data_IF_654145136988
#
_entry.id   IF_654145136988
#
_cell.length_a   1.000
_cell.length_b   1.000
_cell.length_c   1.000
_cell.angle_alpha   90.00
_cell.angle_beta   90.00
_cell.angle_gamma   90.00
#
_symmetry.space_group_name_H-M   'P 1'
#
loop_
_entity.id
_entity.type
_entity.pdbx_description
1 polymer ?
#
# COMPACT_ATOMS: atom_id res chain seq x y z
N UNK A 1 -37.50 43.88 1.77
CA UNK A 1 -35.84 43.29 2.22
C UNK A 1 -36.27 42.44 2.89
N UNK A 2 -35.81 41.49 2.32
CA UNK A 2 -35.76 39.67 3.05
C UNK A 2 -34.04 38.98 2.88
N UNK A 3 -33.79 39.21 4.02
CA UNK A 3 -31.90 38.34 4.52
C UNK A 3 -32.79 37.02 4.23
N UNK A 4 -32.39 36.02 3.48
CA UNK A 4 -32.54 34.87 3.87
C UNK A 4 -30.98 33.93 3.85
N UNK A 5 -30.49 33.94 5.57
CA UNK A 5 -29.38 32.92 5.13
C UNK A 5 -29.70 31.57 4.47
N UNK A 6 -28.61 31.35 3.50
CA UNK A 6 -28.37 30.00 3.42
C UNK A 6 -27.44 29.62 4.31
N UNK A 7 -27.25 28.77 4.77
CA UNK A 7 -26.57 27.64 5.77
C UNK A 7 -26.37 26.56 4.67
N UNK A 8 -25.62 26.20 3.81
CA UNK A 8 -25.55 25.12 3.29
C UNK A 8 -24.69 24.20 4.41
N UNK A 9 -25.07 22.86 4.65
CA UNK A 9 -24.85 21.77 4.97
C UNK A 9 -23.45 21.15 4.29
N UNK A 10 -22.54 20.83 5.33
CA UNK A 10 -21.27 20.40 4.85
C UNK A 10 -21.64 19.20 5.61
N UNK A 11 -21.89 18.14 4.81
CA UNK A 11 -22.12 16.74 5.79
C UNK A 11 -21.15 15.26 4.48
N UNK A 12 -20.15 15.42 4.19
CA UNK A 12 -20.04 14.17 3.59
C UNK A 12 -18.70 13.84 4.28
N UNK A 13 -19.06 13.13 5.63
CA UNK A 13 -18.61 11.72 5.71
C UNK A 13 -17.13 11.58 6.29
N UNK A 14 -16.37 12.10 6.83
CA UNK A 14 -14.94 11.62 7.63
C UNK A 14 -15.62 10.16 8.41
N UNK A 15 -14.97 8.97 7.59
CA UNK A 15 -15.36 7.92 7.70
C UNK A 15 -13.58 7.33 8.29
N UNK A 16 -13.46 8.59 9.52
CA UNK A 16 -12.88 8.27 10.40
C UNK A 16 -13.30 7.63 11.48
N UNK A 17 -13.51 5.93 11.51
CA UNK A 17 -13.12 5.18 12.72
C UNK A 17 -11.85 5.89 13.48
N UNK A 18 -12.17 6.51 14.18
CA UNK A 18 -11.46 6.27 14.98
C UNK A 18 -11.43 5.39 16.14
N UNK A 19 -11.18 4.15 15.78
CA UNK A 19 -11.01 3.16 16.97
C UNK A 19 -9.88 3.51 17.39
N UNK A 20 -9.62 3.63 19.03
CA UNK A 20 -8.87 3.80 19.64
C UNK A 20 -7.41 2.90 20.04
N UNK A 21 -7.58 1.67 18.60
CA UNK A 21 -6.62 0.90 18.91
C UNK A 21 -5.00 1.35 18.69
N UNK A 22 -5.02 0.71 20.08
CA UNK A 22 -3.46 0.63 20.32
C UNK A 22 -2.44 0.11 19.67
N UNK A 23 -1.55 0.34 19.15
CA UNK A 23 -0.64 -0.67 18.57
C UNK A 23 -0.02 -1.37 19.76
N UNK A 24 -0.09 -2.84 19.79
CA UNK A 24 0.79 -4.20 20.46
C UNK A 24 2.15 -3.35 21.24
N UNK A 25 2.58 -3.64 21.69
CA UNK A 25 3.97 -3.56 22.53
C UNK A 25 4.62 -4.29 21.44
N UNK A 26 5.61 -3.57 21.14
CA UNK A 26 7.04 -4.29 20.00
C UNK A 26 7.29 -5.18 20.60
N UNK A 27 7.26 -6.55 20.60
CA UNK A 27 8.10 -8.03 21.03
C UNK A 27 9.02 -8.67 19.53
N UNK A 28 9.64 -9.23 19.99
CA UNK A 28 11.02 -9.42 18.74
C UNK A 28 10.63 -10.95 18.71
N UNK A 29 10.71 -11.55 18.08
CA UNK A 29 10.63 -12.68 17.13
C UNK A 29 11.25 -14.10 18.19
N UNK A 30 12.13 -13.59 19.17
CA UNK A 30 13.20 -14.40 19.89
C UNK A 30 12.39 -14.71 21.20
N UNK A 31 11.81 -12.93 21.55
CA UNK A 31 10.81 -13.01 22.84
C UNK A 31 9.00 -14.32 22.84
N UNK A 32 8.65 -13.69 21.66
CA UNK A 32 7.51 -14.38 21.10
C UNK A 32 7.70 -15.91 20.94
N UNK A 33 8.88 -16.20 20.98
CA UNK A 33 9.40 -18.16 20.82
C UNK A 33 9.77 -18.33 21.93
N UNK A 34 10.01 -17.96 23.04
CA UNK A 34 10.54 -18.00 24.32
C UNK A 34 9.04 -18.03 25.35
N UNK A 35 7.86 -17.57 24.90
CA UNK A 35 7.27 -17.14 25.73
C UNK A 35 6.55 -18.86 25.43
N UNK A 36 5.49 -19.08 26.68
CA UNK A 36 4.85 -20.45 26.44
C UNK A 36 5.57 -21.53 25.88
N UNK A 37 6.89 -21.81 26.12
CA UNK A 37 7.45 -23.20 25.44
C UNK A 37 6.62 -24.60 26.32
N UNK A 38 6.07 -24.25 27.03
CA UNK A 38 5.44 -25.75 27.95
C UNK A 38 4.20 -26.38 27.04
N UNK A 39 3.23 -25.27 26.49
CA UNK A 39 1.73 -25.20 25.61
C UNK A 39 2.15 -25.79 23.99
N UNK A 40 2.09 -26.83 23.78
CA UNK A 40 2.26 -27.53 22.63
C UNK A 40 1.16 -26.62 21.32
N UNK A 41 0.22 -26.15 21.85
CA UNK A 41 -1.04 -25.88 20.98
C UNK A 41 -0.55 -24.31 20.55
N UNK A 42 0.35 -23.58 21.25
CA UNK A 42 0.90 -21.85 21.32
C UNK A 42 2.08 -22.60 20.86
N UNK A 43 2.87 -23.34 20.47
CA UNK A 43 3.81 -23.64 19.76
C UNK A 43 3.87 -23.81 18.25
N UNK A 44 2.81 -24.89 18.02
CA UNK A 44 1.91 -25.37 16.72
C UNK A 44 1.53 -23.79 15.74
N UNK A 45 1.04 -23.21 16.54
CA UNK A 45 0.58 -21.69 16.22
C UNK A 45 1.60 -21.00 15.90
N UNK A 46 2.57 -20.78 16.82
CA UNK A 46 3.81 -20.04 16.37
C UNK A 46 4.65 -20.64 15.31
N UNK A 47 4.81 -21.59 15.03
CA UNK A 47 5.13 -22.52 13.85
C UNK A 47 4.86 -22.22 12.42
N UNK A 48 3.10 -22.43 12.56
CA UNK A 48 2.07 -22.12 11.32
C UNK A 48 2.24 -20.48 10.90
N UNK A 49 2.40 -19.60 12.18
CA UNK A 49 2.64 -18.38 11.77
C UNK A 49 4.11 -17.37 11.52
N UNK A 50 5.05 -18.11 11.63
CA UNK A 50 6.40 -17.15 11.85
C UNK A 50 7.32 -18.22 10.50
N UNK A 51 6.79 -19.42 10.72
CA UNK A 51 7.65 -20.60 9.39
C UNK A 51 9.17 -20.64 9.50
N UNK A 52 9.53 -20.10 8.65
CA UNK A 52 11.15 -20.17 8.68
C UNK A 52 11.92 -19.00 9.37
N UNK A 53 11.01 -18.14 9.66
CA UNK A 53 11.22 -17.49 11.17
C UNK A 53 11.96 -17.91 12.55
N UNK A 54 11.59 -19.02 12.61
CA UNK A 54 11.99 -19.58 13.74
C UNK A 54 12.90 -20.22 13.82
N UNK A 55 13.64 -20.71 12.90
CA UNK A 55 14.78 -21.31 12.57
C UNK A 55 15.64 -20.15 12.66
N UNK A 56 15.74 -18.68 12.89
CA UNK A 56 16.85 -18.06 12.74
C UNK A 56 16.07 -16.82 11.90
N UNK A 57 17.07 -15.55 11.94
CA UNK A 57 17.11 -14.07 11.92
C UNK A 57 16.71 -14.40 9.54
N UNK A 58 15.73 -14.09 9.51
CA UNK A 58 15.57 -13.98 7.65
C UNK A 58 16.19 -13.13 7.44
N UNK A 59 17.06 -12.79 6.62
CA UNK A 59 17.40 -12.25 5.67
C UNK A 59 17.72 -12.08 4.46
N UNK A 60 17.23 -11.04 3.90
CA UNK A 60 16.72 -10.94 2.15
C UNK A 60 17.87 -10.61 1.23
N UNK A 61 18.29 -8.92 2.06
CA UNK A 61 19.34 -7.71 1.79
C UNK A 61 19.69 -7.49 3.25
N UNK A 62 21.44 -8.03 3.00
CA UNK A 62 22.00 -7.92 4.29
C UNK A 62 22.55 -6.40 4.41
N UNK A 63 22.58 -5.42 2.95
CA UNK A 63 23.26 -4.84 3.50
C UNK A 63 21.93 -3.16 3.25
N UNK A 64 20.73 -3.91 3.33
CA UNK A 64 19.62 -2.76 3.40
C UNK A 64 18.96 -2.81 5.27
N UNK A 65 19.35 -2.01 5.82
CA UNK A 65 18.46 -2.00 7.44
C UNK A 65 16.83 -2.22 7.66
N UNK A 66 16.39 -2.00 6.30
CA UNK A 66 14.71 -2.10 6.64
C UNK A 66 14.37 -3.20 6.54
N UNK A 67 13.36 -3.29 7.43
CA UNK A 67 12.48 -4.47 7.64
C UNK A 67 11.06 -4.75 6.37
N UNK A 68 10.81 -3.78 5.71
CA UNK A 68 10.12 -3.99 4.72
C UNK A 68 10.84 -4.00 3.43
N UNK A 69 11.21 -4.33 2.22
CA UNK A 69 11.67 -4.52 1.11
C UNK A 69 10.98 -4.29 -0.08
N UNK A 70 9.65 -3.16 -0.57
CA UNK A 70 9.25 -3.14 -1.57
C UNK A 70 9.54 -3.25 -2.78
N UNK A 71 9.85 -4.44 -3.56
CA UNK A 71 10.11 -4.27 -4.84
C UNK A 71 9.58 -4.40 -5.79
N UNK A 72 8.15 -3.94 -5.94
CA UNK A 72 7.10 -3.86 -7.27
C UNK A 72 6.04 -2.81 -6.82
N UNK A 73 5.68 -1.96 -7.48
CA UNK A 73 3.82 -1.94 -7.63
C UNK A 73 3.25 -2.22 -9.14
N UNK A 74 2.40 -3.15 -9.04
CA UNK A 74 2.34 -3.70 -10.12
C UNK A 74 0.67 -2.90 -10.51
N UNK A 75 0.34 -2.67 -12.01
CA UNK A 75 -1.15 -2.02 -12.01
C UNK A 75 -1.51 -3.60 -12.59
N UNK A 76 -2.26 -3.86 -11.84
CA UNK A 76 -3.48 -4.60 -12.27
C UNK A 76 -4.59 -4.48 -13.12
N UNK A 77 -4.70 -4.29 -14.39
CA UNK A 77 -6.08 -3.98 -14.81
C UNK A 77 -6.98 -4.83 -15.71
N UNK A 78 -8.09 -4.91 -15.96
CA UNK A 78 -8.92 -6.10 -16.20
C UNK A 78 -8.62 -5.92 -18.54
N UNK A 79 -8.32 -4.89 -18.94
CA UNK A 79 -8.71 -4.66 -20.47
C UNK A 79 -6.84 -4.69 -20.96
N UNK A 80 -5.72 -4.79 -20.03
CA UNK A 80 -4.28 -5.02 -20.51
C UNK A 80 -3.55 -5.95 -19.50
N UNK A 81 -2.43 -6.31 -19.95
CA UNK A 81 -1.20 -6.97 -19.50
C UNK A 81 -0.69 -5.86 -18.39
N UNK A 82 -0.28 -6.43 -17.05
CA UNK A 82 0.26 -6.28 -16.28
C UNK A 82 1.08 -5.03 -16.17
N UNK A 83 1.11 -4.25 -15.73
CA UNK A 83 2.36 -2.94 -15.75
C UNK A 83 3.21 -2.99 -14.16
N UNK A 84 4.17 -3.13 -14.36
CA UNK A 84 4.90 -3.91 -12.92
C UNK A 84 5.60 -2.44 -12.93
N UNK A 85 5.79 -1.36 -11.93
CA UNK A 85 6.80 -0.56 -11.39
C UNK A 85 8.12 -1.56 -10.86
N UNK A 86 9.16 -1.49 -11.20
CA UNK A 86 10.35 -2.01 -10.39
C UNK A 86 10.92 -0.60 -9.67
N UNK A 87 10.78 -1.06 -8.01
CA UNK A 87 11.23 0.28 -7.20
C UNK A 87 12.92 -0.09 -6.61
N UNK A 88 13.41 -1.18 -6.90
CA UNK A 88 15.07 -1.22 -6.42
C UNK A 88 15.74 -0.14 -6.85
N UNK A 89 15.49 0.14 -8.17
CA UNK A 89 16.08 0.76 -8.89
C UNK A 89 16.13 2.08 -8.36
N UNK A 90 16.79 3.65 -9.23
CA UNK A 90 17.10 4.51 -9.13
C UNK A 90 15.33 5.17 -9.16
N UNK A 91 14.57 5.79 -7.94
CA UNK A 91 13.46 5.62 -7.58
C UNK A 91 13.11 7.52 -8.61
N UNK A 92 14.26 8.18 -8.66
CA UNK A 92 14.01 9.22 -9.38
C UNK A 92 13.72 9.19 -10.74
N UNK A 93 14.02 8.41 -11.45
CA UNK A 93 13.57 8.01 -12.30
C UNK A 93 11.88 7.62 -13.08
N UNK A 94 11.23 6.92 -11.98
CA UNK A 94 9.86 6.51 -11.71
C UNK A 94 9.27 8.10 -11.57
N UNK A 95 9.75 9.02 -11.53
CA UNK A 95 8.62 10.46 -11.18
C UNK A 95 8.47 10.77 -12.36
N UNK A 96 9.44 10.15 -13.39
CA UNK A 96 9.10 10.79 -15.19
C UNK A 96 8.03 9.83 -15.36
N UNK A 97 8.17 8.31 -15.21
CA UNK A 97 7.30 7.38 -15.46
C UNK A 97 6.08 7.88 -15.59
N UNK A 98 5.10 7.63 -16.39
CA UNK A 98 3.47 7.89 -16.45
C UNK A 98 3.11 6.71 -17.07
N UNK A 99 1.73 5.98 -16.42
CA UNK A 99 0.98 5.44 -17.11
C UNK A 99 -0.32 5.67 -17.80
N UNK A 100 -1.01 4.85 -18.57
CA UNK A 100 -2.31 5.50 -18.83
C UNK A 100 -3.22 4.59 -18.92
N UNK A 101 -3.94 4.80 -18.04
CA UNK A 101 -5.17 4.08 -17.37
C UNK A 101 -6.56 4.64 -18.40
N UNK A 102 -7.28 3.87 -18.52
CA UNK A 102 -8.57 4.24 -19.79
C UNK A 102 -9.65 4.58 -18.43
N UNK A 103 -10.40 5.34 -18.74
CA UNK A 103 -11.36 6.35 -17.88
C UNK A 103 -12.86 5.03 -17.81
N UNK A 104 -12.81 4.74 -16.52
CA UNK A 104 -14.08 3.88 -16.06
C UNK A 104 -13.56 2.34 -15.72
N UNK A 105 -12.09 2.46 -16.21
CA UNK A 105 -11.64 1.05 -16.12
C UNK A 105 -11.57 0.62 -14.48
N UNK A 106 -11.79 -0.65 -14.23
CA UNK A 106 -11.45 -1.25 -13.07
C UNK A 106 -10.10 -1.56 -12.87
N UNK A 107 -9.72 -1.27 -11.92
CA UNK A 107 -8.22 -1.39 -11.17
C UNK A 107 -7.87 -1.96 -10.11
N UNK A 108 -6.74 -2.96 -9.84
CA UNK A 108 -6.43 -3.21 -8.84
C UNK A 108 -4.57 -2.51 -8.44
N UNK A 109 -4.24 -1.80 -7.36
CA UNK A 109 -2.60 -2.35 -7.13
C UNK A 109 -1.85 -3.46 -6.56
N UNK A 110 -1.45 -4.32 -7.17
CA UNK A 110 -0.24 -5.25 -6.03
C UNK A 110 0.74 -4.68 -5.94
N UNK A 111 1.41 -4.87 -4.46
CA UNK A 111 2.17 -4.68 -3.94
C UNK A 111 3.34 -6.10 -3.49
N UNK A 112 4.64 -5.93 -4.02
CA UNK A 112 5.42 -6.89 -3.93
C UNK A 112 6.43 -6.61 -3.53
N UNK A 113 6.71 -7.60 -1.82
CA UNK A 113 7.52 -7.14 -1.34
C UNK A 113 8.33 -8.38 -0.71
N UNK A 114 9.40 -8.14 0.21
CA UNK A 114 10.41 -9.20 1.23
C UNK A 114 9.97 -8.23 2.93
N UNK A 115 9.82 -9.11 3.87
CA UNK A 115 9.84 -8.95 4.74
C UNK A 115 10.93 -9.67 5.27
N UNK A 116 12.09 -8.90 6.13
CA UNK A 116 13.35 -9.32 6.84
C UNK A 116 13.61 -9.07 8.22
N UNK A 117 14.61 -9.73 8.87
CA UNK A 117 14.53 -9.17 10.45
C UNK A 117 13.88 -9.66 11.77
N UNK A 118 12.65 -8.76 11.06
CA UNK A 118 11.44 -9.16 12.46
C UNK A 118 9.76 -8.79 11.54
N UNK A 119 9.02 -8.68 13.06
CA UNK A 119 7.55 -9.26 12.08
C UNK A 119 7.40 -7.44 11.96
N UNK A 120 6.54 -7.27 10.97
CA UNK A 120 6.04 -5.87 10.67
C UNK A 120 4.32 -5.87 11.00
N UNK A 121 4.15 -4.59 11.69
CA UNK A 121 3.05 -5.40 11.99
C UNK A 121 2.05 -3.96 11.56
N UNK A 122 0.89 -3.66 11.57
CA UNK A 122 -0.02 -2.98 10.80
C UNK A 122 0.60 -1.94 9.56
N UNK A 123 0.92 -2.97 8.51
CA UNK A 123 1.88 -2.12 7.53
C UNK A 123 0.78 -1.73 6.58
N UNK A 124 0.88 -0.24 6.16
CA UNK A 124 -0.11 0.38 5.44
C UNK A 124 0.42 1.00 4.12
N UNK A 125 -0.78 0.83 3.13
CA UNK A 125 -0.52 1.21 1.92
C UNK A 125 -1.09 2.76 1.90
N UNK A 126 0.15 3.65 1.22
CA UNK A 126 -0.70 5.07 1.43
C UNK A 126 -0.96 5.95 0.04
N UNK A 127 -2.03 6.29 -0.57
CA UNK A 127 -1.57 6.73 -2.06
C UNK A 127 -2.19 8.35 -1.86
N UNK A 128 -1.50 9.06 -2.44
CA UNK A 128 -1.89 10.63 -2.42
C UNK A 128 -1.84 11.19 -3.52
N UNK A 129 -2.87 11.63 -4.14
CA UNK A 129 -2.96 11.85 -6.06
C UNK A 129 -3.36 13.16 -5.72
N UNK A 130 -2.26 14.24 -6.55
CA UNK A 130 -2.47 15.67 -7.04
C UNK A 130 -2.71 15.89 -8.20
N UNK A 131 -3.24 17.09 -8.45
CA UNK A 131 -3.34 17.81 -9.56
C UNK A 131 -2.97 19.02 -10.17
N UNK A 132 -1.95 19.22 -10.75
CA UNK A 132 -1.72 20.04 -10.78
C UNK A 132 -0.63 20.65 -10.10
N UNK A 133 -0.40 20.05 -9.10
CA UNK A 133 0.61 20.09 -8.46
C UNK A 133 -0.01 19.91 -6.73
N UNK A 134 -1.50 20.06 -6.59
CA UNK A 134 -2.17 20.57 -5.38
C UNK A 134 -2.64 19.31 -4.83
N UNK A 135 -2.42 18.97 -3.92
CA UNK A 135 -3.54 17.53 -3.44
C UNK A 135 -4.77 17.22 -3.75
N UNK A 136 -5.43 16.53 -4.22
CA UNK A 136 -6.94 16.05 -4.52
C UNK A 136 -7.56 15.14 -4.06
N UNK A 137 -6.80 13.67 -3.50
CA UNK A 137 -7.08 12.77 -2.90
C UNK A 137 -6.19 12.17 -1.82
N UNK A 138 -6.68 11.32 -1.13
CA UNK A 138 -5.82 10.67 -0.08
C UNK A 138 -6.37 9.14 0.04
N UNK A 139 -5.82 8.24 -0.25
CA UNK A 139 -6.64 6.93 -0.02
C UNK A 139 -5.39 6.38 1.07
N UNK A 140 -5.71 5.56 2.19
CA UNK A 140 -4.98 4.14 2.84
C UNK A 140 -5.24 2.89 3.25
N UNK A 141 -5.10 2.16 2.83
CA UNK A 141 -5.13 0.58 2.60
C UNK A 141 -4.56 -0.41 4.29
N UNK A 142 -4.79 -1.00 4.92
CA UNK A 142 -4.35 -1.63 5.52
C UNK A 142 -4.10 -2.87 4.62
N UNK A 143 -2.75 -3.13 5.05
CA UNK A 143 -2.23 -4.05 4.08
C UNK A 143 -2.41 -5.74 5.08
N UNK A 144 -1.92 -5.22 6.29
CA UNK A 144 -1.96 -6.24 7.63
C UNK A 144 -0.58 -6.29 8.37
N UNK A 145 -0.05 -7.64 8.79
CA UNK A 145 0.47 -7.98 9.59
C UNK A 145 1.68 -9.11 9.29
N UNK A 146 2.89 -8.94 8.73
CA UNK A 146 3.48 -9.87 7.80
C UNK A 146 4.89 -10.19 8.93
N UNK A 147 5.08 -11.76 8.77
CA UNK A 147 6.72 -12.63 9.40
C UNK A 147 7.73 -12.36 8.27
N UNK A 148 8.74 -12.38 8.54
CA UNK A 148 10.31 -12.70 7.84
C UNK A 148 9.52 -13.62 6.92
N UNK A 149 10.33 -13.47 5.72
CA UNK A 149 10.31 -14.91 4.24
C UNK A 149 11.40 -14.38 3.52
N UNK A 150 12.03 -15.77 3.57
CA UNK A 150 12.64 -15.65 2.22
C UNK A 150 12.13 -15.18 0.51
N UNK A 151 10.68 -15.77 0.91
CA UNK A 151 10.28 -15.69 -0.56
C UNK A 151 9.40 -14.06 -0.73
N UNK A 152 9.45 -13.85 -2.03
CA UNK A 152 8.08 -12.59 -2.29
C UNK A 152 6.62 -12.72 -1.95
N UNK A 153 6.30 -11.53 -0.90
CA UNK A 153 5.17 -11.61 -0.26
C UNK A 153 4.23 -10.48 -1.24
N UNK A 154 3.17 -10.56 -1.12
CA UNK A 154 2.06 -9.46 -1.53
C UNK A 154 1.22 -9.34 -1.17
N UNK A 155 0.48 -8.03 -1.96
CA UNK A 155 -1.21 -7.95 -1.35
C UNK A 155 -1.39 -6.88 -2.33
N UNK A 156 -2.91 -7.11 -2.81
CA UNK A 156 -3.91 -6.70 -4.24
C UNK A 156 -4.97 -5.75 -3.05
N UNK A 157 -4.53 -4.21 -3.65
CA UNK A 157 -5.76 -3.61 -2.72
C UNK A 157 -6.86 -4.10 -3.48
N UNK A 158 -8.43 -3.90 -3.02
CA UNK A 158 -9.33 -4.03 -3.56
C UNK A 158 -9.38 -3.09 -4.87
N UNK A 159 -10.64 -3.69 -5.90
CA UNK A 159 -10.79 -3.40 -6.96
C UNK A 159 -11.13 -1.73 -6.83
N UNK A 160 -10.46 -0.45 -7.73
CA UNK A 160 -10.52 0.92 -7.79
C UNK A 160 -11.60 1.11 -9.16
N UNK A 161 -12.39 1.75 -9.37
CA UNK A 161 -12.53 2.52 -10.84
C UNK A 161 -12.10 3.42 -11.01
N UNK A 162 -11.20 3.46 -12.31
CA UNK A 162 -10.76 4.92 -12.76
C UNK A 162 -11.76 6.19 -12.77
N UNK A 163 -11.48 7.53 -12.18
CA UNK A 163 -12.53 8.24 -12.27
C UNK A 163 -12.63 8.91 -13.91
N UNK A 164 -14.13 9.22 -13.53
CA UNK A 164 -14.66 9.45 -15.28
C UNK A 164 -14.85 10.96 -14.85
N UNK A 165 -15.12 11.71 -16.58
CA UNK A 165 -15.47 12.62 -17.12
C UNK A 165 -14.74 13.65 -16.63
N UNK A 166 -15.17 15.01 -18.19
CA UNK A 166 -14.44 15.90 -18.61
C UNK A 166 -13.48 16.74 -17.94
N UNK A 167 -14.02 16.44 -16.73
CA UNK A 167 -12.93 17.43 -15.30
C UNK A 167 -12.03 16.64 -15.16
N UNK A 168 -11.75 15.40 -15.03
CA UNK A 168 -11.05 14.14 -14.55
C UNK A 168 -9.91 14.25 -15.91
N UNK A 169 -9.70 14.54 -16.82
CA UNK A 169 -9.27 14.51 -17.94
C UNK A 169 -7.65 15.32 -17.83
N UNK A 170 -6.64 15.18 -17.41
CA UNK A 170 -5.95 15.65 -17.09
C UNK A 170 -4.36 14.86 -16.47
N UNK A 171 -3.48 15.22 -16.57
CA UNK A 171 -2.12 14.76 -15.85
C UNK A 171 -2.23 15.09 -14.08
N UNK A 172 -2.36 13.53 -13.83
CA UNK A 172 -2.46 13.10 -12.33
C UNK A 172 -1.15 13.04 -11.99
N UNK A 173 -0.96 13.50 -10.78
CA UNK A 173 0.53 12.80 -10.09
C UNK A 173 0.01 12.24 -8.82
N UNK A 174 0.31 10.35 -8.32
CA UNK A 174 0.11 10.05 -7.77
C UNK A 174 1.42 9.37 -6.88
N UNK A 175 1.47 10.04 -5.36
CA UNK A 175 2.22 10.30 -4.58
C UNK A 175 1.94 8.15 -3.56
N UNK A 176 2.54 7.15 -4.26
CA UNK A 176 2.49 6.09 -3.54
C UNK A 176 3.90 5.43 -2.57
N UNK A 177 3.00 4.98 -1.35
CA UNK A 177 4.11 4.79 -0.37
C UNK A 177 3.84 3.25 0.90
N UNK A 178 4.48 2.56 0.81
CA UNK A 178 4.84 1.88 2.23
C UNK A 178 5.89 2.65 2.73
N UNK A 179 5.68 3.52 3.46
CA UNK A 179 6.45 4.17 4.38
C UNK A 179 7.48 4.74 3.91
N UNK A 180 7.77 5.20 3.01
CA UNK A 180 8.76 6.52 1.76
C UNK A 180 7.49 6.75 0.59
N UNK A 181 8.27 8.05 -0.25
CA UNK A 181 7.42 8.53 -1.09
C UNK A 181 7.69 8.44 -2.78
N UNK A 182 7.22 7.35 -3.38
CA UNK A 182 6.77 7.62 -4.68
C UNK A 182 6.29 8.42 -5.31
N UNK A 183 5.83 9.18 -6.35
CA UNK A 183 5.53 9.95 -6.98
C UNK A 183 5.37 9.45 -8.36
N UNK A 184 4.49 8.81 -8.89
CA UNK A 184 4.12 8.56 -9.99
C UNK A 184 3.49 8.96 -10.99
N UNK A 185 3.42 9.17 -12.44
CA UNK A 185 2.02 10.39 -13.05
C UNK A 185 1.41 9.15 -13.53
N UNK A 186 -0.03 9.89 -13.73
CA UNK A 186 -1.04 8.83 -14.83
C UNK A 186 -1.65 9.94 -15.66
N UNK A 187 -1.27 9.81 -17.02
CA UNK A 187 -1.57 10.53 -18.20
C UNK A 187 -2.58 9.54 -18.71
N UNK A 188 -4.00 9.92 -18.61
CA UNK A 188 -5.12 9.45 -19.52
C UNK A 188 -4.73 9.51 -20.91
N UNK A 189 -5.47 8.37 -21.89
CA UNK A 189 -5.63 9.11 -23.07
C UNK A 189 -6.68 7.99 -23.38
N UNK A 190 -7.19 9.15 -24.56
CA UNK A 190 -8.91 8.83 -25.56
C UNK A 190 -8.34 7.53 -26.52
N UNK A 191 -9.45 6.68 -26.61
CA UNK A 191 -9.50 6.12 -27.97
C UNK A 191 -10.61 6.34 -29.01
N UNK A 192 -10.05 6.90 -30.01
CA UNK A 192 -11.08 7.31 -30.69
C UNK A 192 -11.81 6.11 -31.19
N UNK A 193 -12.87 6.30 -31.74
CA UNK A 193 -13.58 5.08 -32.74
C UNK A 193 -13.34 5.03 -34.08
#
# INVERSE_FOLDING_TARGET
MSGGEVHTPTEEGENEVDLSYKPPPEKTIDEILATDQEDESLRKYKEALLGQAQTGTVIVEPDNPRKVLVKKLVLVAADRPEIALDLTGDISKLKKETFTIKEGVSYKIRIEFFVQREIVHGLKYIQKTFRMGVPVDKMTHMVGSYAPKTEIQSYTTPSEDAPSGMIARVDIRNQKGLERLIILRIRKIKHGK
#
